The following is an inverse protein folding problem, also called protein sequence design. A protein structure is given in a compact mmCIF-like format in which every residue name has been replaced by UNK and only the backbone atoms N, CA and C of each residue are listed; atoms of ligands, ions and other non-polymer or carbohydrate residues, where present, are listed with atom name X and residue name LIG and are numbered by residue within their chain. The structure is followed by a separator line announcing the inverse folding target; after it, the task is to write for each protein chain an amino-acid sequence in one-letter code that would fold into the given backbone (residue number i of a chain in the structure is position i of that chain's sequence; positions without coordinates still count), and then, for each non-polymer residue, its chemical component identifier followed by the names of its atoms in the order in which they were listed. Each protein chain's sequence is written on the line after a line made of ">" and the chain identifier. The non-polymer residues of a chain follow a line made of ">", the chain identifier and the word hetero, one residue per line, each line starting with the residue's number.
data_IF_351975174913
#
_entry.id   IF_351975174913
#
_cell.length_a   1.000
_cell.length_b   1.000
_cell.length_c   1.000
_cell.angle_alpha   90.00
_cell.angle_beta   90.00
_cell.angle_gamma   90.00
#
_symmetry.space_group_name_H-M   'P 1'
#
loop_
_entity.id
_entity.type
_entity.pdbx_description
1 polymer ?
#
# COMPACT_ATOMS: atom_id res chain seq x y z
N UNK A 1 25.85 -31.45 -23.90
CA UNK A 1 24.71 -32.24 -22.67
C UNK A 1 25.54 -31.14 -21.56
N UNK A 2 25.68 -29.83 -20.51
CA UNK A 2 26.07 -29.54 -19.96
C UNK A 2 25.58 -29.99 -18.70
N UNK A 3 25.69 -30.12 -17.27
CA UNK A 3 24.47 -30.41 -16.36
C UNK A 3 24.90 -29.28 -15.60
N UNK A 4 23.54 -28.08 -15.07
CA UNK A 4 23.21 -27.26 -13.96
C UNK A 4 23.51 -27.45 -13.28
N UNK A 5 24.65 -26.83 -12.78
CA UNK A 5 25.59 -26.86 -11.44
C UNK A 5 24.86 -25.83 -10.97
N UNK A 6 24.20 -26.38 -9.00
CA UNK A 6 23.36 -25.74 -8.60
C UNK A 6 24.36 -24.98 -7.65
N UNK A 7 24.24 -23.91 -7.10
CA UNK A 7 25.31 -23.15 -5.60
C UNK A 7 23.59 -23.27 -4.38
N UNK A 8 24.56 -23.97 -3.69
CA UNK A 8 23.75 -24.11 -2.43
C UNK A 8 23.72 -23.21 -1.26
N UNK A 9 23.78 -22.00 -0.88
CA UNK A 9 24.33 -21.45 0.37
C UNK A 9 23.01 -21.50 1.43
N UNK A 10 23.81 -22.00 2.60
CA UNK A 10 23.25 -22.79 3.89
C UNK A 10 23.36 -21.67 4.94
N UNK A 11 22.17 -20.58 5.21
CA UNK A 11 22.67 -19.52 6.05
C UNK A 11 22.14 -19.99 7.23
N UNK A 12 22.28 -19.90 8.63
CA UNK A 12 21.59 -20.33 9.80
C UNK A 12 21.26 -19.03 10.24
N UNK A 13 19.70 -19.11 10.30
CA UNK A 13 18.96 -18.53 10.70
C UNK A 13 17.72 -18.73 12.09
N UNK A 14 17.57 -18.12 13.10
CA UNK A 14 16.94 -18.11 13.95
C UNK A 14 15.93 -17.36 13.82
N UNK A 15 14.65 -17.83 13.75
CA UNK A 15 13.06 -17.39 13.78
C UNK A 15 12.63 -17.15 15.32
N UNK A 16 12.35 -15.52 16.33
CA UNK A 16 11.78 -15.57 17.18
C UNK A 16 11.16 -14.81 16.83
N UNK A 17 9.75 -15.20 18.22
CA UNK A 17 8.28 -14.15 18.12
C UNK A 17 8.15 -13.87 19.43
N UNK A 18 7.91 -12.38 19.43
CA UNK A 18 7.83 -11.77 20.45
C UNK A 18 6.74 -10.59 19.86
N UNK A 19 5.87 -10.77 21.40
CA UNK A 19 4.76 -9.96 21.31
C UNK A 19 3.69 -9.85 19.78
N UNK A 20 3.90 -11.15 19.45
CA UNK A 20 2.84 -11.73 18.11
C UNK A 20 3.63 -11.15 17.05
N UNK A 21 5.11 -10.42 16.97
CA UNK A 21 5.68 -10.12 15.82
C UNK A 21 6.81 -10.71 15.52
N UNK A 22 7.05 -11.58 14.10
CA UNK A 22 8.05 -12.75 13.94
C UNK A 22 9.25 -11.35 13.65
N UNK A 23 10.11 -11.74 14.63
CA UNK A 23 11.50 -10.88 14.25
C UNK A 23 12.61 -11.96 13.53
N UNK A 24 13.23 -11.15 12.50
CA UNK A 24 13.91 -12.26 12.10
C UNK A 24 15.82 -11.21 13.23
N UNK A 25 16.69 -12.74 14.16
CA UNK A 25 17.94 -12.09 14.49
C UNK A 25 18.88 -12.65 14.19
N UNK A 26 19.50 -11.54 14.06
CA UNK A 26 20.94 -11.85 13.28
C UNK A 26 21.58 -12.80 14.13
N UNK A 27 22.90 -13.34 14.09
CA UNK A 27 23.73 -14.44 14.68
C UNK A 27 24.22 -13.75 15.68
N UNK A 28 24.33 -12.77 15.56
CA UNK A 28 25.09 -11.70 16.67
C UNK A 28 23.69 -11.11 17.66
N UNK A 29 22.95 -11.29 17.68
CA UNK A 29 22.07 -11.35 18.28
C UNK A 29 21.42 -9.62 18.37
N UNK A 30 21.95 -8.95 17.36
CA UNK A 30 21.11 -7.50 17.50
C UNK A 30 19.62 -8.32 15.99
N UNK A 31 18.81 -7.01 16.78
CA UNK A 31 17.56 -7.64 16.31
C UNK A 31 17.99 -7.02 14.49
N UNK A 32 17.76 -7.64 13.77
CA UNK A 32 17.76 -7.23 11.83
C UNK A 32 16.88 -6.62 11.71
N UNK A 33 16.81 -5.54 12.30
CA UNK A 33 16.29 -3.95 11.92
C UNK A 33 16.83 -2.48 11.74
N UNK A 34 16.81 -2.47 10.41
CA UNK A 34 16.90 -1.30 9.66
C UNK A 34 15.07 -1.78 9.45
N UNK A 35 14.44 -0.74 9.72
CA UNK A 35 12.96 -0.93 10.15
C UNK A 35 12.74 -0.67 8.87
N UNK A 36 12.56 -1.91 7.73
CA UNK A 36 12.22 -2.08 6.32
C UNK A 36 10.66 -0.98 6.43
N UNK A 37 11.06 0.32 6.05
CA UNK A 37 9.67 1.45 6.29
C UNK A 37 9.62 1.41 4.64
N UNK A 38 8.97 0.29 4.25
CA UNK A 38 8.06 0.26 3.52
C UNK A 38 6.98 2.10 3.27
N UNK A 39 7.68 2.51 2.42
CA UNK A 39 7.35 3.73 1.59
C UNK A 39 6.30 3.87 1.29
N UNK A 40 5.39 2.48 0.61
CA UNK A 40 3.82 2.66 0.75
C UNK A 40 3.13 2.95 1.98
N UNK A 41 1.80 3.20 1.99
CA UNK A 41 1.21 3.07 2.99
C UNK A 41 0.35 1.52 2.75
N UNK A 42 0.50 0.75 4.32
CA UNK A 42 -0.05 -0.47 4.35
C UNK A 42 -1.17 -0.76 4.05
N UNK A 43 -2.36 -0.05 4.29
CA UNK A 43 -3.37 -0.06 3.82
C UNK A 43 -3.63 -0.49 2.40
N UNK A 44 -2.78 0.75 1.75
CA UNK A 44 -3.08 0.65 0.37
C UNK A 44 -2.31 -0.98 -0.48
N UNK A 45 -1.87 -1.31 0.08
CA UNK A 45 -0.56 -2.67 -0.72
C UNK A 45 -1.84 -3.61 0.51
N UNK A 46 -2.64 -3.70 0.97
CA UNK A 46 -3.84 -4.85 1.48
C UNK A 46 -4.79 -4.74 0.64
N UNK A 47 -5.31 -3.22 0.21
CA UNK A 47 -6.29 -3.32 -0.48
C UNK A 47 -5.75 -3.87 -2.15
N UNK A 48 -5.34 -3.68 -2.75
CA UNK A 48 -4.79 -4.10 -3.72
C UNK A 48 -4.46 -5.42 -3.89
N UNK A 49 -3.65 -6.22 -2.71
CA UNK A 49 -3.78 -7.70 -2.90
C UNK A 49 -4.89 -8.55 -2.41
N UNK A 50 -5.69 -7.86 -1.69
CA UNK A 50 -7.09 -8.56 -1.64
C UNK A 50 -8.16 -8.23 -3.21
N UNK A 51 -7.68 -7.21 -3.88
CA UNK A 51 -8.59 -7.02 -5.10
C UNK A 51 -8.45 -7.94 -5.87
N UNK A 52 -7.05 -8.16 -6.28
CA UNK A 52 -5.84 -9.35 -7.15
C UNK A 52 -6.15 -10.85 -6.34
N UNK A 53 -6.68 -11.09 -5.10
CA UNK A 53 -7.02 -12.35 -4.78
C UNK A 53 -8.59 -12.55 -5.24
N UNK A 54 -9.47 -11.55 -4.97
CA UNK A 54 -10.94 -11.72 -5.45
C UNK A 54 -11.15 -11.97 -6.77
N UNK A 55 -10.41 -11.05 -7.57
CA UNK A 55 -10.38 -11.51 -9.34
C UNK A 55 -10.00 -12.56 -9.58
N UNK A 56 -9.13 -13.27 -8.94
CA UNK A 56 -8.41 -14.57 -9.20
C UNK A 56 -9.70 -15.25 -8.45
N UNK A 57 -9.83 -15.56 -7.68
CA UNK A 57 -10.98 -15.97 -7.03
C UNK A 57 -12.60 -16.19 -8.42
N UNK A 58 -12.36 -15.35 -8.97
CA UNK A 58 -13.80 -15.04 -9.82
C UNK A 58 -13.39 -15.64 -11.13
N UNK A 59 -12.18 -15.31 -11.32
CA UNK A 59 -11.41 -15.77 -12.69
C UNK A 59 -11.61 -17.65 -12.53
N UNK A 60 -11.08 -18.07 -10.93
CA UNK A 60 -10.90 -19.83 -11.10
C UNK A 60 -12.58 -19.86 -11.32
N UNK A 61 -13.47 -19.20 -10.75
CA UNK A 61 -14.97 -20.16 -11.06
C UNK A 61 -15.33 -20.10 -10.03
N UNK A 62 -14.88 -20.11 -8.98
CA UNK A 62 -15.06 -20.34 -7.02
C UNK A 62 -16.46 -19.73 -6.43
N UNK A 63 -16.45 -18.68 -7.13
CA UNK A 63 -18.21 -18.12 -7.35
C UNK A 63 -18.34 -17.46 -8.72
N UNK A 64 -19.96 -17.82 -8.59
CA UNK A 64 -20.28 -17.89 -10.08
C UNK A 64 -21.07 -16.24 -10.01
N UNK A 65 -21.05 -15.56 -9.16
CA UNK A 65 -21.11 -14.04 -9.62
C UNK A 65 -20.49 -13.47 -8.34
N UNK A 66 -20.74 -11.74 -8.16
CA UNK A 66 -19.81 -10.61 -7.65
C UNK A 66 -20.79 -11.19 -6.47
N UNK A 67 -22.56 -11.18 -6.22
CA UNK A 67 -23.01 -11.29 -5.26
C UNK A 67 -22.59 -12.29 -4.54
N UNK A 68 -22.40 -13.51 -4.76
CA UNK A 68 -22.29 -14.67 -4.39
C UNK A 68 -20.95 -14.78 -3.15
N UNK A 69 -19.68 -13.85 -4.22
CA UNK A 69 -18.71 -13.49 -3.34
C UNK A 69 -19.19 -12.66 -2.55
N UNK A 70 -19.85 -11.75 -2.45
CA UNK A 70 -19.67 -10.74 -1.23
C UNK A 70 -20.67 -11.18 0.07
N UNK A 71 -21.93 -12.43 -0.28
CA UNK A 71 -22.86 -13.02 0.48
C UNK A 71 -21.30 -14.06 1.21
N UNK A 72 -20.95 -14.27 1.00
CA UNK A 72 -19.58 -15.22 1.25
C UNK A 72 -18.68 -14.47 1.92
N UNK A 73 -17.93 -13.44 1.65
CA UNK A 73 -17.27 -12.49 2.39
C UNK A 73 -17.56 -11.55 3.59
N UNK A 74 -19.22 -11.95 3.75
CA UNK A 74 -19.64 -10.85 4.37
C UNK A 74 -19.78 -9.47 4.02
N UNK A 75 -19.28 -9.00 2.64
CA UNK A 75 -19.02 -8.27 2.10
C UNK A 75 -20.30 -7.06 1.80
N UNK A 76 -20.16 -5.46 1.47
CA UNK A 76 -21.23 -5.35 1.19
C UNK A 76 -20.75 -5.21 -0.85
N UNK A 77 -21.44 -5.84 -1.44
CA UNK A 77 -21.44 -5.65 -2.91
C UNK A 77 -20.90 -4.37 -3.65
N UNK A 78 -21.57 -3.29 -3.18
CA UNK A 78 -20.88 -1.99 -4.14
C UNK A 78 -19.31 -1.78 -3.47
N UNK A 79 -18.79 -2.28 -2.25
CA UNK A 79 -17.61 -2.07 -1.72
C UNK A 79 -16.69 -3.27 -2.46
N UNK A 80 -17.01 -4.40 -2.76
CA UNK A 80 -16.31 -5.46 -3.41
C UNK A 80 -16.53 -4.56 -5.01
N UNK A 81 -17.20 -4.44 -5.74
CA UNK A 81 -17.26 -3.38 -6.99
C UNK A 81 -16.04 -2.76 -6.79
N UNK A 82 -16.22 -1.82 -5.97
CA UNK A 82 -14.96 -0.98 -5.62
C UNK A 82 -13.68 -1.29 -5.63
N UNK A 83 -13.41 -2.44 -4.87
CA UNK A 83 -12.15 -2.35 -4.83
C UNK A 83 -11.55 -3.10 -5.86
N UNK A 84 -12.68 -3.96 -6.57
CA UNK A 84 -12.33 -4.83 -8.10
C UNK A 84 -11.73 -3.82 -9.33
N UNK A 85 -12.08 -2.11 -8.91
CA UNK A 85 -11.38 -1.44 -9.89
C UNK A 85 -10.01 -1.17 -9.84
N UNK A 86 -9.66 -1.75 -8.78
CA UNK A 86 -7.69 -1.51 -8.01
C UNK A 86 -7.56 -2.24 -9.09
N UNK A 87 -8.18 -3.62 -9.83
CA UNK A 87 -7.15 -4.53 -10.45
C UNK A 87 -6.96 -3.90 -11.85
N UNK A 88 -7.92 -2.89 -12.04
CA UNK A 88 -7.93 -2.17 -13.32
C UNK A 88 -7.41 -0.86 -13.57
N UNK A 89 -6.16 -0.68 -12.23
CA UNK A 89 -5.01 0.10 -12.02
C UNK A 89 -4.09 0.50 -13.20
N UNK A 90 -3.67 1.61 -14.02
CA UNK A 90 -2.41 1.18 -14.90
C UNK A 90 -1.17 0.71 -14.22
N UNK A 91 -0.13 -0.44 -14.93
CA UNK A 91 1.35 -0.70 -13.85
C UNK A 91 1.93 0.15 -13.14
N UNK A 92 2.24 1.21 -13.90
CA UNK A 92 2.57 2.35 -13.19
C UNK A 92 2.36 2.83 -12.10
N UNK A 93 1.20 3.45 -11.61
CA UNK A 93 0.74 3.52 -11.12
C UNK A 93 0.47 2.56 -9.74
N UNK A 94 0.22 1.17 -9.81
CA UNK A 94 0.61 0.37 -9.04
C UNK A 94 2.40 0.47 -8.88
N UNK A 95 2.90 0.22 -9.88
CA UNK A 95 4.52 0.39 -9.14
C UNK A 95 4.59 1.87 -8.30
N UNK A 96 4.18 2.89 -8.62
CA UNK A 96 4.25 4.49 -7.41
C UNK A 96 3.62 4.16 -6.07
N UNK A 97 2.85 3.38 -6.05
CA UNK A 97 1.56 3.11 -4.89
C UNK A 97 2.84 1.91 -4.08
N UNK A 98 3.36 1.13 -5.00
CA UNK A 98 4.36 0.20 -4.12
C UNK A 98 5.69 0.82 -3.36
N UNK A 99 5.96 2.03 -4.12
CA UNK A 99 6.96 2.72 -4.15
C UNK A 99 6.76 3.56 -3.14
N UNK A 100 5.49 4.25 -2.44
CA UNK A 100 5.53 4.59 -2.01
C UNK A 100 5.36 6.45 -2.55
N UNK A 101 5.57 6.66 -3.55
CA UNK A 101 5.89 7.58 -4.52
C UNK A 101 4.34 8.72 -4.98
N UNK A 102 3.42 8.04 -4.03
CA UNK A 102 1.70 8.72 -4.38
C UNK A 102 2.04 9.51 -3.30
N UNK A 103 1.04 10.68 -3.51
CA UNK A 103 0.87 11.64 -2.31
C UNK A 103 0.12 11.37 -1.21
N UNK A 104 0.65 11.04 -0.28
CA UNK A 104 -0.48 10.94 1.21
C UNK A 104 -1.30 11.15 1.33
N UNK A 105 -1.92 12.35 0.81
CA UNK A 105 -3.35 12.77 0.67
C UNK A 105 -4.03 11.72 -0.50
N UNK A 106 -3.81 11.04 -1.47
CA UNK A 106 -4.48 10.23 -1.92
C UNK A 106 -4.62 8.51 -1.39
N UNK A 107 -5.42 8.52 -0.56
CA UNK A 107 -5.51 7.60 0.18
C UNK A 107 -6.17 6.19 -0.66
N UNK A 108 -6.39 5.12 0.06
CA UNK A 108 -6.64 3.85 -0.80
C UNK A 108 -8.37 4.33 -0.78
N UNK A 109 -8.87 5.02 0.05
CA UNK A 109 -10.49 5.40 -0.12
C UNK A 109 -10.69 6.08 -1.51
N UNK A 110 -9.79 7.59 -1.46
CA UNK A 110 -9.98 8.27 -3.04
C UNK A 110 -9.90 7.57 -4.19
N UNK A 111 -8.63 6.57 -4.05
CA UNK A 111 -8.22 5.69 -5.69
C UNK A 111 -9.84 4.87 -5.60
N UNK A 112 -10.19 4.25 -5.36
CA UNK A 112 -11.56 3.46 -5.47
C UNK A 112 -12.74 4.33 -6.03
N UNK A 113 -12.75 5.86 -5.58
CA UNK A 113 -14.59 6.39 -5.98
C UNK A 113 -13.96 6.69 -7.15
N UNK A 114 -12.49 7.52 -7.36
CA UNK A 114 -12.21 8.68 -8.96
C UNK A 114 -11.75 7.48 -9.93
N UNK A 115 -11.43 6.45 -9.88
CA UNK A 115 -10.74 5.61 -10.76
C UNK A 115 -11.68 5.23 -11.83
N UNK A 116 -11.51 6.48 -13.24
CA UNK A 116 -11.90 6.32 -14.72
C UNK A 116 -11.48 4.94 -14.85
N UNK A 117 -12.08 4.05 -15.80
CA UNK A 117 -11.64 2.50 -16.57
C UNK A 117 -10.65 3.05 -17.64
N UNK A 118 -10.43 4.63 -18.24
CA UNK A 118 -9.27 4.22 -18.82
C UNK A 118 -8.07 5.26 -18.31
N UNK A 119 -6.69 4.27 -18.75
CA UNK A 119 -5.46 4.59 -17.82
C UNK A 119 -4.98 6.13 -18.15
N UNK A 120 -4.87 7.13 -19.37
CA UNK A 120 -4.79 8.39 -20.03
C UNK A 120 -5.88 9.28 -18.69
N UNK A 121 -6.79 8.74 -18.41
CA UNK A 121 -7.36 9.80 -17.28
C UNK A 121 -7.04 9.36 -16.31
N UNK A 122 -7.03 8.24 -16.07
CA UNK A 122 -5.96 8.12 -14.38
C UNK A 122 -4.67 8.71 -13.64
N UNK A 123 -4.01 8.79 -15.23
CA UNK A 123 -2.64 9.07 -14.43
C UNK A 123 -2.85 11.04 -14.96
N UNK A 124 -3.84 11.32 -15.60
CA UNK A 124 -3.99 12.97 -15.47
C UNK A 124 -4.99 12.79 -14.15
N UNK A 125 -5.78 12.14 -13.60
CA UNK A 125 -6.11 12.11 -12.44
C UNK A 125 -5.32 12.18 -11.04
N UNK A 126 -4.26 11.98 -11.22
CA UNK A 126 -3.36 11.11 -10.31
C UNK A 126 -2.56 12.36 -10.48
N UNK A 127 -1.97 12.66 -11.71
CA UNK A 127 -1.04 13.54 -11.46
C UNK A 127 -1.75 15.36 -11.47
N UNK A 128 -3.05 15.47 -11.75
CA UNK A 128 -3.86 16.68 -11.17
C UNK A 128 -4.04 16.90 -9.84
N UNK A 129 -4.28 15.66 -8.91
CA UNK A 129 -4.21 15.60 -7.59
C UNK A 129 -2.81 15.73 -6.87
N UNK A 130 -1.72 15.52 -7.29
CA UNK A 130 -0.76 16.04 -7.25
C UNK A 130 -0.12 17.75 -7.37
N UNK A 131 -0.63 17.60 -8.72
CA UNK A 131 -0.44 19.11 -8.87
C UNK A 131 -1.44 20.49 -8.01
N UNK A 132 -2.59 20.27 -7.94
CA UNK A 132 -3.16 20.92 -7.07
C UNK A 132 -3.12 21.12 -5.61
N UNK A 133 -1.91 20.69 -5.22
CA UNK A 133 -1.26 21.36 -3.96
C UNK A 133 -0.01 22.05 -3.88
N UNK A 134 0.10 23.76 -4.01
CA UNK A 134 0.74 24.41 -4.04
C UNK A 134 1.47 24.70 -2.56
N UNK A 135 2.90 24.48 -2.42
CA UNK A 135 3.35 24.38 -1.10
C UNK A 135 3.48 25.63 -0.22
N UNK A 136 2.34 26.07 -0.04
CA UNK A 136 2.12 27.03 1.13
C UNK A 136 1.93 26.97 2.36
N UNK A 137 1.97 27.09 3.26
CA UNK A 137 3.35 27.79 3.39
C UNK A 137 4.20 27.55 5.01
N UNK A 138 5.54 26.96 4.85
CA UNK A 138 6.65 27.14 5.64
C UNK A 138 7.10 28.37 5.31
N UNK A 139 6.48 29.70 5.84
CA UNK A 139 7.47 30.92 6.05
C UNK A 139 6.59 31.54 7.67
N UNK A 140 7.52 31.77 8.43
CA UNK A 140 7.75 32.12 9.89
C UNK A 140 6.49 32.65 10.74
N UNK A 141 6.44 32.32 11.96
CA UNK A 141 6.32 33.17 13.02
C UNK A 141 7.35 32.45 14.27
N UNK A 142 8.30 33.25 14.01
CA UNK A 142 9.43 33.54 15.27
C UNK A 142 9.15 34.89 15.46
N UNK A 143 9.26 35.06 16.64
CA UNK A 143 8.88 36.36 17.32
C UNK A 143 7.54 36.45 18.07
N UNK A 144 7.14 36.53 19.72
CA UNK A 144 8.24 36.63 20.98
C UNK A 144 7.84 36.36 21.64
N UNK A 145 8.47 35.99 22.98
CA UNK A 145 8.36 35.70 24.12
C UNK A 145 8.90 37.60 24.54
N UNK A 146 7.59 38.34 25.54
CA UNK A 146 8.01 38.07 26.56
C UNK A 146 7.19 38.15 27.78
N UNK A 147 7.54 38.97 28.96
CA UNK A 147 7.47 38.00 30.51
C UNK A 147 6.15 38.65 31.28
N UNK A 148 6.10 37.69 32.76
CA UNK A 148 4.98 37.82 33.47
C UNK A 148 5.39 38.88 33.85
N UNK A 149 4.31 39.38 34.42
CA UNK A 149 3.97 40.90 35.54
C UNK A 149 3.18 40.23 36.46
N UNK A 150 3.15 40.20 38.00
CA UNK A 150 2.32 40.40 39.06
C UNK A 150 2.04 41.69 39.23
N UNK A 151 1.03 41.58 40.11
CA UNK A 151 0.91 41.95 41.77
C UNK A 151 1.03 41.39 42.47
#
# INVERSE_FOLDING_TARGET
>A
MTPSSSITICVPLAIRSCGGRKLVVTPDGSPATLPIRTRAEPAMVKALARAHRWKRLLEEGRYASLSEMARAEKIDRGYLGKMLRLTLLASDIVEDILNGRLSPDLGATALRDFLSAVWAEQRASVTETAAALPHEALHGSSGGEPPARAP
#
